data_IF_348718487915
#
_entry.id   IF_348718487915
#
_cell.length_a   1.000
_cell.length_b   1.000
_cell.length_c   1.000
_cell.angle_alpha   90.00
_cell.angle_beta   90.00
_cell.angle_gamma   90.00
#
_symmetry.space_group_name_H-M   'P 1'
#
loop_
_entity.id
_entity.type
_entity.pdbx_description
1 polymer ?
#
# COMPACT_ATOMS: atom_id res chain seq x y z
N UNK A 1 11.53 -12.42 4.72
CA UNK A 1 10.45 -12.85 5.04
C UNK A 1 9.66 -11.33 4.02
N UNK A 2 8.84 -12.47 2.80
CA UNK A 2 6.79 -11.97 2.35
C UNK A 2 6.61 -10.53 3.53
N UNK A 3 5.87 -9.69 3.26
CA UNK A 3 5.23 -9.53 4.09
C UNK A 3 4.38 -8.56 2.85
N UNK A 4 3.12 -8.41 3.87
CA UNK A 4 1.77 -7.58 3.28
C UNK A 4 1.85 -6.08 3.82
N UNK A 5 1.92 -5.42 3.53
CA UNK A 5 1.97 -3.83 4.33
C UNK A 5 0.59 -3.52 3.62
N UNK A 6 -0.07 -2.95 4.74
CA UNK A 6 -1.58 -2.68 4.90
C UNK A 6 -1.83 -1.19 4.76
N UNK A 7 -1.87 -0.14 3.86
CA UNK A 7 -1.44 1.77 3.75
C UNK A 7 -2.71 1.91 3.91
N UNK A 8 -3.50 2.77 4.85
CA UNK A 8 -4.88 3.42 4.71
C UNK A 8 -4.55 4.88 5.57
N UNK A 9 -5.41 5.49 5.00
CA UNK A 9 -5.28 6.77 4.76
C UNK A 9 -6.67 7.44 5.78
N UNK A 10 -7.49 6.42 6.26
CA UNK A 10 -8.70 6.37 7.03
C UNK A 10 -8.54 5.06 7.49
N UNK A 11 -8.38 5.89 9.26
CA UNK A 11 -8.68 4.93 10.86
C UNK A 11 -9.76 4.20 10.29
N UNK A 12 -9.42 2.77 10.70
CA UNK A 12 -10.59 2.44 10.38
C UNK A 12 -9.77 0.61 10.84
N UNK A 13 -11.26 -0.32 11.40
CA UNK A 13 -10.86 -2.18 11.10
C UNK A 13 -11.36 -2.45 10.11
N UNK A 14 -10.48 -3.03 9.31
CA UNK A 14 -10.33 -4.22 8.04
C UNK A 14 -10.30 -5.24 8.68
N UNK A 15 -10.92 -5.99 9.41
CA UNK A 15 -10.39 -7.25 10.11
C UNK A 15 -10.79 -8.25 9.46
N UNK A 16 -11.83 -8.31 8.55
CA UNK A 16 -11.52 -9.66 7.34
C UNK A 16 -10.31 -9.22 6.17
N UNK A 17 -9.78 -7.75 6.26
CA UNK A 17 -9.11 -7.91 4.72
C UNK A 17 -7.99 -8.96 4.82
N UNK A 18 -6.99 -8.85 5.86
CA UNK A 18 -5.98 -9.48 5.80
C UNK A 18 -6.33 -11.15 5.33
N UNK A 19 -7.51 -11.81 5.65
CA UNK A 19 -7.66 -13.28 6.09
C UNK A 19 -8.21 -13.13 4.21
N UNK A 20 -9.04 -12.39 3.59
CA UNK A 20 -9.00 -12.33 2.48
C UNK A 20 -8.11 -12.09 1.26
N UNK A 21 -6.92 -11.18 2.01
CA UNK A 21 -5.53 -11.15 0.93
C UNK A 21 -5.14 -12.41 0.84
N UNK A 22 -4.75 -12.87 2.30
CA UNK A 22 -4.14 -14.54 2.55
C UNK A 22 -4.94 -15.21 1.69
N UNK A 23 -5.88 -15.79 1.56
CA UNK A 23 -7.01 -16.55 0.93
C UNK A 23 -6.38 -16.50 -0.70
N UNK A 24 -6.95 -15.27 -0.86
CA UNK A 24 -6.60 -14.81 -2.66
C UNK A 24 -5.19 -15.19 -3.10
N UNK A 25 -4.26 -15.10 -2.52
CA UNK A 25 -2.91 -15.29 -2.93
C UNK A 25 -2.37 -17.02 -2.74
N UNK A 26 -3.44 -17.27 -1.88
CA UNK A 26 -3.46 -19.18 -1.90
C UNK A 26 -4.02 -19.67 -3.07
N UNK A 27 -5.42 -19.11 -3.64
CA UNK A 27 -5.89 -19.38 -4.59
C UNK A 27 -5.63 -19.14 -5.75
N UNK A 28 -4.69 -17.89 -5.68
CA UNK A 28 -3.84 -17.70 -7.54
C UNK A 28 -2.61 -18.69 -7.20
N UNK A 29 -2.15 -18.76 -6.28
CA UNK A 29 -0.93 -19.84 -6.53
C UNK A 29 -1.63 -20.90 -6.66
N UNK A 30 -2.08 -21.29 -6.79
CA UNK A 30 -2.75 -22.73 -6.76
C UNK A 30 -3.13 -23.04 -8.26
N UNK A 31 -3.49 -21.92 -9.12
CA UNK A 31 -4.03 -22.31 -10.46
C UNK A 31 -2.91 -22.08 -10.78
N UNK A 32 -1.40 -21.79 -10.27
CA UNK A 32 -0.03 -21.54 -11.56
C UNK A 32 0.83 -23.21 -11.18
N UNK A 33 0.28 -23.81 -9.92
CA UNK A 33 1.29 -24.61 -9.39
C UNK A 33 0.46 -25.96 -9.24
N UNK A 34 0.58 -27.23 -9.46
CA UNK A 34 0.04 -28.21 -9.25
C UNK A 34 -0.04 -28.67 -7.44
N UNK A 35 0.84 -27.93 -6.69
CA UNK A 35 1.03 -28.28 -5.46
C UNK A 35 0.03 -27.36 -4.42
N UNK A 36 -0.91 -28.54 -3.95
CA UNK A 36 -1.98 -28.13 -2.90
C UNK A 36 -1.96 -28.38 -1.72
N UNK A 37 -0.31 -28.88 -1.29
CA UNK A 37 -0.58 -29.64 0.19
C UNK A 37 -0.38 -28.57 0.82
N UNK A 38 -1.13 -28.94 2.44
CA UNK A 38 -1.54 -28.03 3.96
C UNK A 38 -0.39 -27.45 3.98
N UNK A 39 0.93 -27.39 3.91
CA UNK A 39 2.11 -27.05 4.20
C UNK A 39 2.63 -25.54 3.25
N UNK A 40 1.57 -25.67 1.94
CA UNK A 40 2.11 -24.40 1.51
C UNK A 40 1.03 -23.61 1.82
N UNK A 41 -0.42 -23.84 2.30
CA UNK A 41 -1.04 -22.96 2.64
C UNK A 41 -0.67 -22.22 4.05
N UNK A 42 -0.35 -23.30 4.86
CA UNK A 42 0.42 -22.93 6.29
C UNK A 42 1.99 -21.30 5.65
N UNK A 43 2.65 -21.15 4.62
CA UNK A 43 2.78 -20.01 4.33
C UNK A 43 2.76 -18.80 4.49
N UNK A 44 0.84 -19.01 3.21
CA UNK A 44 0.36 -18.08 3.05
C UNK A 44 -0.45 -17.46 4.56
N UNK A 45 -0.88 -18.27 5.42
CA UNK A 45 -1.37 -17.78 6.26
C UNK A 45 -0.66 -16.79 7.40
N UNK A 46 0.61 -17.66 7.09
CA UNK A 46 2.31 -17.02 8.06
C UNK A 46 2.84 -16.09 7.86
N UNK A 47 1.80 -15.24 6.62
CA UNK A 47 2.49 -14.08 5.82
C UNK A 47 1.91 -12.84 7.30
N UNK A 48 3.36 -12.03 7.17
CA UNK A 48 3.20 -10.94 8.14
C UNK A 48 2.12 -9.74 7.08
N UNK A 49 0.98 -9.67 8.24
CA UNK A 49 0.24 -8.14 7.82
C UNK A 49 0.51 -7.22 8.77
N UNK A 50 0.80 -6.11 8.06
CA UNK A 50 1.56 -5.18 8.94
C UNK A 50 0.74 -3.46 8.57
N UNK A 51 -0.25 -3.25 8.96
CA UNK A 51 -1.09 -2.24 9.23
C UNK A 51 -0.10 -0.98 9.90
N UNK A 52 0.18 -0.19 8.68
CA UNK A 52 1.03 1.03 8.66
C UNK A 52 0.49 1.97 9.54
N UNK A 53 1.19 2.73 10.27
CA UNK A 53 0.89 3.86 10.97
C UNK A 53 1.02 5.10 10.14
N UNK A 54 0.23 5.83 9.15
CA UNK A 54 0.67 6.38 7.97
C UNK A 54 -0.03 8.15 8.45
N UNK A 55 0.28 8.94 7.59
CA UNK A 55 -0.43 10.21 7.40
C UNK A 55 -1.88 10.01 7.00
N UNK A 56 -3.05 10.48 7.72
CA UNK A 56 -4.04 9.89 7.72
C UNK A 56 -4.89 11.50 7.08
N UNK A 57 -5.85 11.35 6.33
CA UNK A 57 -6.60 11.96 6.00
C UNK A 57 -7.56 12.79 6.67
N UNK A 58 -8.02 13.84 6.73
CA UNK A 58 -9.16 14.57 7.89
C UNK A 58 -10.43 14.33 6.99
N UNK A 59 -10.72 14.40 6.06
CA UNK A 59 -12.14 14.26 5.25
C UNK A 59 -12.38 12.38 4.63
N UNK A 60 -13.24 12.19 4.03
CA UNK A 60 -13.65 10.97 3.68
C UNK A 60 -13.58 11.05 1.81
N UNK A 61 -13.13 11.96 0.95
CA UNK A 61 -13.20 11.87 -0.21
C UNK A 61 -11.40 12.09 -0.59
N UNK A 62 -10.79 12.54 -0.11
CA UNK A 62 -9.24 12.20 -0.62
C UNK A 62 -8.61 10.91 -0.42
N UNK A 63 -9.12 10.03 0.27
CA UNK A 63 -8.29 8.38 0.09
C UNK A 63 -8.18 8.38 -1.49
N UNK A 64 -8.48 8.62 -2.35
CA UNK A 64 -7.83 8.43 -3.28
C UNK A 64 -6.64 9.17 -3.69
N UNK A 65 -6.14 10.31 -3.28
CA UNK A 65 -5.42 10.93 -3.50
C UNK A 65 -4.13 10.56 -2.42
N UNK A 66 -4.66 10.28 -1.51
CA UNK A 66 -3.86 9.42 -0.35
C UNK A 66 -3.14 8.51 -0.79
N UNK A 67 -4.23 7.63 -1.64
CA UNK A 67 -3.34 6.19 -2.38
C UNK A 67 -2.23 6.55 -3.23
N UNK A 68 -2.64 7.59 -4.07
CA UNK A 68 -1.80 8.06 -4.80
C UNK A 68 -0.18 8.40 -4.72
N UNK A 69 -0.44 9.16 -3.84
CA UNK A 69 0.74 9.72 -2.72
C UNK A 69 1.50 8.45 -2.04
N UNK A 70 1.08 7.95 -1.51
CA UNK A 70 1.43 6.70 -0.57
C UNK A 70 2.45 5.61 -1.55
N UNK A 71 2.08 5.59 -3.08
CA UNK A 71 2.15 4.85 -3.98
C UNK A 71 3.57 5.62 -4.69
N UNK A 72 3.33 6.94 -4.74
CA UNK A 72 4.78 7.57 -5.59
C UNK A 72 5.78 7.70 -4.48
N UNK A 73 5.78 7.69 -3.54
CA UNK A 73 6.71 7.72 -2.47
C UNK A 73 6.71 6.62 -2.06
N UNK A 74 6.25 5.45 -2.20
CA UNK A 74 6.95 4.20 -1.92
C UNK A 74 7.40 3.65 -3.12
N UNK A 75 7.26 3.73 -4.34
CA UNK A 75 8.60 3.65 -5.57
C UNK A 75 9.56 4.18 -5.64
N UNK A 76 9.33 5.57 -5.27
CA UNK A 76 10.57 6.33 -4.91
C UNK A 76 11.80 6.14 -4.11
N UNK A 77 10.84 5.43 -3.05
CA UNK A 77 11.81 5.11 -1.16
C UNK A 77 12.65 3.56 -2.21
N UNK A 78 11.67 2.77 -2.52
CA UNK A 78 11.99 1.59 -3.23
C UNK A 78 13.17 1.63 -4.24
N UNK A 79 13.03 2.37 -5.09
CA UNK A 79 14.23 2.58 -6.04
C UNK A 79 15.30 3.27 -6.04
N UNK A 80 15.20 3.91 -4.66
CA UNK A 80 16.70 4.66 -4.26
C UNK A 80 17.37 4.15 -2.90
N UNK A 81 16.14 3.08 -2.16
CA UNK A 81 16.90 2.07 -1.29
C UNK A 81 17.06 0.66 -1.63
N UNK A 82 17.57 -0.51 -1.18
CA UNK A 82 17.85 -1.47 -1.04
C UNK A 82 16.30 -2.15 -0.61
N UNK A 83 15.29 -2.95 -1.43
CA UNK A 83 14.16 -3.05 -0.77
C UNK A 83 13.72 -3.81 0.58
N UNK A 84 15.20 -3.85 1.53
CA UNK A 84 14.98 -5.06 2.57
C UNK A 84 14.88 -3.99 3.95
N UNK A 85 15.48 -2.97 3.58
CA UNK A 85 15.54 -1.40 4.41
C UNK A 85 14.45 -1.40 4.98
N UNK A 86 14.38 -1.47 6.56
CA UNK A 86 13.34 -1.39 7.55
C UNK A 86 12.19 -0.76 7.42
N UNK A 87 11.27 -0.70 6.64
CA UNK A 87 10.03 -0.20 6.21
C UNK A 87 9.86 0.75 7.47
N UNK A 88 10.03 0.00 8.98
CA UNK A 88 8.92 0.50 10.42
C UNK A 88 9.96 1.55 10.49
N UNK A 89 10.96 2.31 10.50
CA UNK A 89 11.64 3.33 10.33
C UNK A 89 11.25 4.61 9.64
N UNK A 90 11.20 4.28 8.28
CA UNK A 90 10.70 5.61 7.64
C UNK A 90 9.15 5.55 7.27
N UNK A 91 8.52 4.40 6.91
CA UNK A 91 6.99 4.74 6.71
C UNK A 91 5.58 4.66 8.05
N UNK A 92 5.72 6.05 8.23
CA UNK A 92 5.05 6.16 10.25
C UNK A 92 4.34 7.73 9.66
N UNK A 93 3.79 7.83 10.83
CA UNK A 93 2.76 9.14 10.66
C UNK A 93 3.35 10.45 10.18
N UNK A 94 4.86 10.60 10.49
CA UNK A 94 5.66 11.52 9.91
C UNK A 94 6.17 11.43 8.48
N UNK A 95 5.93 10.23 7.89
CA UNK A 95 6.62 10.25 6.58
C UNK A 95 6.21 11.49 5.87
N UNK A 96 4.86 12.24 5.48
CA UNK A 96 5.68 13.41 5.25
C UNK A 96 3.87 14.07 5.50
N UNK A 97 3.44 15.38 5.19
CA UNK A 97 2.91 16.20 5.85
C UNK A 97 1.37 16.21 5.22
N UNK A 98 0.04 15.60 5.79
CA UNK A 98 -1.16 15.94 4.80
C UNK A 98 -1.64 16.75 3.94
N UNK A 99 -1.43 17.47 4.67
CA UNK A 99 -1.16 19.02 3.67
C UNK A 99 -0.60 19.05 2.07
N UNK A 100 0.31 18.26 2.00
CA UNK A 100 0.62 18.01 0.85
C UNK A 100 0.01 17.13 -0.47
N UNK A 101 -0.83 16.72 0.46
CA UNK A 101 -1.93 15.53 -0.44
C UNK A 101 -2.89 16.83 -0.85
N UNK A 102 -3.64 16.97 0.35
CA UNK A 102 -5.48 18.06 0.60
C UNK A 102 -4.90 19.42 -0.44
N UNK A 103 -3.67 19.94 -0.02
CA UNK A 103 -3.99 21.12 -0.93
C UNK A 103 -2.90 21.27 -1.92
N UNK A 104 -2.37 20.13 -2.50
CA UNK A 104 -1.42 20.03 -3.59
C UNK A 104 -1.86 18.86 -4.50
N UNK A 105 -2.11 17.56 -4.07
CA UNK A 105 -2.12 16.55 -5.36
C UNK A 105 -3.05 16.69 -6.04
N UNK A 106 -4.38 16.92 -5.83
CA UNK A 106 -5.36 16.98 -7.01
C UNK A 106 -5.08 18.33 -7.98
N UNK A 107 -4.16 19.68 -7.91
CA UNK A 107 -3.72 20.04 -8.82
C UNK A 107 -2.90 19.79 -9.83
N UNK A 108 -1.72 19.36 -9.05
CA UNK A 108 -0.88 18.30 -9.76
C UNK A 108 -1.20 16.93 -10.58
N UNK A 109 -2.13 16.55 -10.59
CA UNK A 109 -2.58 15.65 -11.20
C UNK A 109 -3.37 15.62 -12.50
N UNK A 110 -4.01 16.92 -12.04
CA UNK A 110 -5.35 18.32 -13.00
C UNK A 110 -4.12 18.40 -14.25
N UNK A 111 -2.72 19.35 -13.66
CA UNK A 111 -2.19 19.54 -14.57
C UNK A 111 -1.49 18.40 -15.24
N UNK A 112 -1.11 17.24 -15.01
CA UNK A 112 0.23 16.56 -15.52
C UNK A 112 -1.02 15.67 -16.80
N UNK A 113 -2.38 15.31 -16.38
CA UNK A 113 -3.58 15.04 -17.57
C UNK A 113 -3.94 16.31 -18.45
N UNK A 114 -3.56 17.61 -18.13
CA UNK A 114 -4.13 18.31 -19.29
C UNK A 114 -2.60 18.64 -20.05
N UNK A 115 -1.18 18.02 -19.40
CA UNK A 115 0.20 18.00 -19.95
C UNK A 115 0.27 17.14 -21.29
N UNK A 116 0.08 16.35 -20.82
CA UNK A 116 -0.34 14.44 -21.06
C UNK A 116 -1.10 14.34 -22.68
N UNK A 117 -2.66 15.38 -22.40
CA UNK A 117 -3.39 15.34 -23.76
C UNK A 117 -2.96 16.74 -24.27
N UNK A 118 -2.09 17.17 -24.16
CA UNK A 118 -1.41 18.20 -25.68
C UNK A 118 -0.26 18.19 -26.02
N UNK A 119 0.19 16.50 -25.30
CA UNK A 119 1.31 16.32 -25.73
C UNK A 119 1.15 15.10 -27.02
#
# INVERSE_FOLDING_TARGET
>A
IPRILHMDSLRGSHSALENCIKRYLWEDWKQHHNDHGKDVFTKFDRLDFIELKLPQQENFFDCGLFLLHYAELFLEHVSNSSPLANFEGTLNEGWFHPAEVTLKKRNQIRKLIRKIAND
#
